data_IF_883464110326
#
_entry.id   IF_883464110326
#
_cell.length_a   1.000
_cell.length_b   1.000
_cell.length_c   1.000
_cell.angle_alpha   90.00
_cell.angle_beta   90.00
_cell.angle_gamma   90.00
#
_symmetry.space_group_name_H-M   'P 1'
#
loop_
_entity.id
_entity.type
_entity.pdbx_description
1 polymer ?
#
# COMPACT_ATOMS: atom_id res chain seq x y z
N UNK A 1 -9.12 -6.88 4.31
CA UNK A 1 -8.47 -7.63 4.00
C UNK A 1 -8.25 -8.49 4.63
N UNK A 2 -9.11 -9.60 4.55
CA UNK A 2 -8.79 -10.80 5.90
C UNK A 2 -8.35 -11.85 5.49
N UNK A 3 -7.61 -11.83 4.73
CA UNK A 3 -7.15 -13.03 4.15
C UNK A 3 -5.47 -12.56 3.71
N UNK A 4 -4.31 -13.89 3.37
CA UNK A 4 -3.07 -13.82 2.57
C UNK A 4 -4.17 -14.12 0.84
N UNK A 5 -5.02 -14.78 0.71
CA UNK A 5 -5.31 -15.10 -0.70
C UNK A 5 -6.09 -13.84 -1.40
N UNK A 6 -6.44 -12.95 -0.07
CA UNK A 6 -6.86 -11.79 -0.95
C UNK A 6 -5.73 -10.92 -1.10
N UNK A 7 -4.91 -10.79 -0.34
CA UNK A 7 -3.72 -10.06 -0.56
C UNK A 7 -2.67 -10.87 -1.64
N UNK A 8 -2.44 -11.86 -2.08
CA UNK A 8 -2.50 -12.43 -3.26
C UNK A 8 -3.03 -11.89 -4.62
N UNK A 9 -4.37 -11.69 -4.66
CA UNK A 9 -5.16 -11.29 -5.77
C UNK A 9 -5.03 -9.84 -5.80
N UNK A 10 -4.79 -9.10 -4.67
CA UNK A 10 -3.62 -7.43 -5.22
C UNK A 10 -3.55 -7.75 -5.71
N UNK A 11 -2.42 -7.97 -5.35
CA UNK A 11 -1.01 -8.15 -5.77
C UNK A 11 -1.13 -8.59 -7.23
N UNK A 12 -1.56 -9.94 -7.70
CA UNK A 12 -1.67 -10.12 -8.82
C UNK A 12 -2.64 -8.96 -9.76
N UNK A 13 -3.30 -8.19 -9.11
CA UNK A 13 -4.28 -6.97 -9.92
C UNK A 13 -3.28 -6.22 -10.06
N UNK A 14 -2.32 -5.45 -9.25
CA UNK A 14 -1.20 -4.54 -9.18
C UNK A 14 -0.12 -4.74 -10.47
N UNK A 15 0.01 -6.40 -10.98
CA UNK A 15 0.76 -7.05 -11.43
C UNK A 15 0.36 -6.55 -13.06
N UNK A 16 -1.17 -6.49 -13.27
CA UNK A 16 -1.51 -6.60 -14.07
C UNK A 16 -2.02 -4.98 -14.75
N UNK A 17 -1.80 -4.21 -14.33
CA UNK A 17 -1.67 -2.69 -14.27
C UNK A 17 -0.76 -2.35 -15.02
N UNK A 18 -1.44 -2.51 -16.71
CA UNK A 18 -0.22 -2.10 -17.70
C UNK A 18 0.42 -0.72 -17.74
N UNK A 19 0.53 -0.10 -18.57
CA UNK A 19 0.91 1.03 -18.62
C UNK A 19 0.28 2.22 -18.50
N UNK A 20 -0.60 1.81 -18.73
CA UNK A 20 -2.05 2.95 -18.09
C UNK A 20 -2.18 2.76 -16.53
N UNK A 21 -1.10 2.37 -15.68
CA UNK A 21 -1.15 2.58 -14.61
C UNK A 21 -0.33 3.55 -14.53
N UNK A 22 -0.17 5.29 -14.76
CA UNK A 22 1.04 5.85 -14.28
C UNK A 22 1.63 5.89 -12.81
N UNK A 23 2.17 4.91 -12.22
CA UNK A 23 2.74 4.54 -11.08
C UNK A 23 4.15 5.59 -10.66
N UNK A 24 3.70 6.54 -9.93
CA UNK A 24 4.44 7.81 -9.65
C UNK A 24 6.08 7.05 -9.29
N UNK A 25 5.93 5.80 -9.14
CA UNK A 25 7.15 4.92 -8.40
C UNK A 25 7.90 3.82 -9.07
N UNK A 26 7.80 3.99 -10.26
CA UNK A 26 7.94 2.91 -11.22
C UNK A 26 9.36 1.81 -11.25
N UNK A 27 10.53 2.60 -10.56
CA UNK A 27 11.58 1.72 -9.91
C UNK A 27 11.12 0.76 -8.46
N UNK A 28 12.18 -0.28 -8.33
CA UNK A 28 11.70 -0.79 -7.32
C UNK A 28 12.73 -0.07 -5.95
N UNK A 29 13.76 0.77 -6.38
CA UNK A 29 14.33 1.91 -5.60
C UNK A 29 13.03 3.08 -4.85
N UNK A 30 12.55 3.55 -6.04
CA UNK A 30 11.51 3.92 -5.48
C UNK A 30 10.32 3.99 -4.82
N UNK A 31 9.84 2.69 -4.90
CA UNK A 31 8.66 1.95 -4.48
C UNK A 31 8.94 1.76 -3.19
N UNK A 32 9.86 1.24 -2.74
CA UNK A 32 10.31 0.63 -1.45
C UNK A 32 10.30 1.75 -0.37
N UNK A 33 10.81 3.14 -1.34
CA UNK A 33 11.33 4.27 -0.21
C UNK A 33 9.87 5.08 0.21
N UNK A 34 9.23 4.76 -1.08
CA UNK A 34 7.65 5.55 -0.80
C UNK A 34 7.05 4.39 0.20
N UNK A 35 6.70 2.71 0.09
CA UNK A 35 6.48 2.04 0.92
C UNK A 35 7.09 2.33 2.23
N UNK A 36 7.86 2.20 2.69
CA UNK A 36 8.59 3.18 4.15
C UNK A 36 8.41 4.29 4.39
N UNK A 37 8.03 5.52 3.59
CA UNK A 37 7.51 6.97 3.90
C UNK A 37 6.13 6.76 4.01
N UNK A 38 5.29 6.01 3.85
CA UNK A 38 3.83 5.90 3.60
C UNK A 38 3.73 4.87 4.92
N UNK A 39 4.33 3.82 5.43
CA UNK A 39 4.15 2.86 6.44
C UNK A 39 4.65 4.20 7.88
N UNK A 40 5.66 5.02 8.04
CA UNK A 40 5.85 5.89 8.54
C UNK A 40 4.38 6.76 9.01
N UNK A 41 3.72 7.06 7.98
CA UNK A 41 2.62 8.06 8.19
C UNK A 41 1.15 7.25 8.27
N UNK A 42 1.65 6.10 8.80
CA UNK A 42 -0.36 5.35 8.43
C UNK A 42 -1.12 5.89 9.11
N UNK A 43 -0.36 6.40 10.15
CA UNK A 43 -1.14 6.55 11.54
C UNK A 43 -2.10 7.82 10.70
N UNK A 44 -1.32 8.83 10.51
CA UNK A 44 -2.26 10.09 9.78
C UNK A 44 -3.19 10.00 8.68
N UNK A 45 -2.72 8.69 7.59
CA UNK A 45 -4.09 8.71 7.15
C UNK A 45 -4.99 7.76 7.42
N UNK A 46 -5.01 6.75 8.22
CA UNK A 46 -6.16 6.25 9.38
C UNK A 46 -6.96 7.00 10.22
N UNK A 47 -6.74 7.97 10.88
CA UNK A 47 -7.76 9.12 11.36
C UNK A 47 -7.87 9.95 10.50
N UNK A 48 -7.25 10.33 8.95
CA UNK A 48 -7.68 11.21 8.08
C UNK A 48 -9.33 10.59 7.80
N UNK A 49 -9.22 9.20 7.09
CA UNK A 49 -10.44 8.43 6.93
C UNK A 49 -11.39 7.85 7.96
N UNK A 50 -11.12 8.38 9.14
CA UNK A 50 -11.92 8.09 10.27
C UNK A 50 -12.07 6.59 10.79
N UNK A 51 -10.97 5.42 9.75
CA UNK A 51 -10.96 4.39 10.44
C UNK A 51 -9.81 3.73 11.43
N UNK A 52 -10.78 3.26 12.58
CA UNK A 52 -10.71 2.46 13.75
C UNK A 52 -8.93 1.37 13.55
N UNK A 53 -8.36 1.94 12.37
CA UNK A 53 -6.83 0.48 12.42
C UNK A 53 -5.67 1.28 13.63
N UNK A 54 -4.51 0.40 13.53
CA UNK A 54 -3.42 0.44 14.47
C UNK A 54 -2.88 0.10 13.83
N UNK A 55 -1.72 0.85 12.89
CA UNK A 55 -0.66 0.81 12.22
C UNK A 55 0.58 0.02 13.10
N UNK A 56 0.34 -0.34 14.19
CA UNK A 56 1.50 -0.75 15.03
C UNK A 56 1.05 -2.41 14.99
N UNK A 57 -0.44 -2.72 14.54
CA UNK A 57 -0.84 -3.94 14.64
C UNK A 57 -0.57 -4.11 13.21
N UNK A 58 0.35 -5.51 13.10
CA UNK A 58 0.65 -6.05 11.48
C UNK A 58 -0.82 -6.81 11.18
N UNK A 59 -1.11 -6.04 10.13
CA UNK A 59 -2.37 -7.02 9.42
C UNK A 59 -2.00 -7.12 7.51
N UNK A 60 -3.09 -7.79 7.13
CA UNK A 60 -3.58 -7.89 5.67
C UNK A 60 -3.17 -6.67 5.12
N UNK A 61 -4.59 -6.28 5.60
CA UNK A 61 -5.04 -4.57 5.15
C UNK A 61 -3.70 -3.89 5.32
N UNK A 62 -3.13 -3.32 6.64
CA UNK A 62 -1.96 -2.72 7.04
C UNK A 62 -1.02 -2.72 5.20
N UNK A 63 -0.67 -4.04 5.13
CA UNK A 63 -0.05 -3.91 4.11
C UNK A 63 -0.52 -3.86 2.74
N UNK A 64 -1.85 -4.05 2.19
CA UNK A 64 -2.44 -4.13 1.16
C UNK A 64 -2.75 -2.42 0.89
N UNK A 65 -2.53 -1.74 2.01
CA UNK A 65 -2.88 0.01 1.86
C UNK A 65 -1.54 0.31 1.89
N UNK A 66 -0.91 -0.15 2.01
CA UNK A 66 0.98 0.29 1.93
C UNK A 66 1.42 0.15 0.60
N UNK A 67 0.96 -1.09 0.35
CA UNK A 67 1.25 -1.42 -1.26
C UNK A 67 0.48 -0.50 -2.57
N UNK A 68 -0.43 -0.14 -1.96
CA UNK A 68 -1.35 0.51 -3.14
C UNK A 68 -0.74 2.07 -2.92
N UNK A 69 -0.28 2.96 -1.69
CA UNK A 69 -0.05 3.79 -1.37
C UNK A 69 1.49 4.03 -2.22
N UNK A 70 2.46 3.10 -2.36
CA UNK A 70 3.50 2.95 -2.65
C UNK A 70 3.87 3.47 -4.14
N UNK A 71 2.75 3.25 -4.92
CA UNK A 71 2.10 2.86 -6.44
C UNK A 71 2.41 5.13 -6.89
N UNK A 72 1.95 5.67 -5.52
CA UNK A 72 1.74 7.22 -5.53
C UNK A 72 2.45 7.98 -4.41
N UNK A 73 2.80 7.65 -3.69
CA UNK A 73 3.63 8.51 -2.64
C UNK A 73 4.61 8.79 -2.94
N UNK A 74 4.88 10.36 -2.88
CA UNK A 74 6.30 11.27 -3.06
C UNK A 74 7.44 10.97 -2.17
#
# INVERSE_FOLDING_TARGET
MDSRQELIALISRLLEENDAAEWENETAHRFLEALAAWLNDADGFYRNIKEARDPNEASWQLFADALQAATVYE
#
